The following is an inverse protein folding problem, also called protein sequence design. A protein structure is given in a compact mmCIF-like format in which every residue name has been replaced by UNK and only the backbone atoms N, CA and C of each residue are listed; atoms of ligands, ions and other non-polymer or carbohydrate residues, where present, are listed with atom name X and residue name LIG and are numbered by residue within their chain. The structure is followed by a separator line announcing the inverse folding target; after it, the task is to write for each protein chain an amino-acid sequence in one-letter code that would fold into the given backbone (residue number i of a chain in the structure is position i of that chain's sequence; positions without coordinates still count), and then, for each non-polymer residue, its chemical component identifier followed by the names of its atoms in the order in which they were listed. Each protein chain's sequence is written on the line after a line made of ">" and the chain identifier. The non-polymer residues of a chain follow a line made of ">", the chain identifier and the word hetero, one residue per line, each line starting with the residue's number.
data_IF_428407021349
#
_entry.id   IF_428407021349
#
_cell.length_a   1.000
_cell.length_b   1.000
_cell.length_c   1.000
_cell.angle_alpha   90.00
_cell.angle_beta   90.00
_cell.angle_gamma   90.00
#
_symmetry.space_group_name_H-M   'P 1'
#
loop_
_entity.id
_entity.type
_entity.pdbx_description
1 polymer ?
#
# COMPACT_ATOMS: atom_id res chain seq x y z
N UNK A 1 -19.30 -17.00 -38.73
CA UNK A 1 -19.29 -16.18 -37.99
C UNK A 1 -18.87 -16.40 -36.35
N UNK A 2 -18.80 -17.64 -35.24
CA UNK A 2 -18.10 -17.66 -34.44
C UNK A 2 -16.31 -17.66 -34.41
N UNK A 3 -15.57 -17.32 -35.63
CA UNK A 3 -14.42 -17.21 -35.36
C UNK A 3 -14.22 -15.61 -35.12
N UNK A 4 -15.14 -15.13 -35.76
CA UNK A 4 -14.96 -13.60 -35.00
C UNK A 4 -15.26 -13.33 -33.68
N UNK A 5 -16.15 -13.87 -33.39
CA UNK A 5 -16.44 -13.79 -31.72
C UNK A 5 -15.25 -14.42 -30.30
N UNK A 6 -14.40 -14.80 -31.16
CA UNK A 6 -13.68 -15.74 -30.24
C UNK A 6 -12.22 -15.07 -30.19
N UNK A 7 -11.96 -14.03 -31.73
CA UNK A 7 -10.76 -13.09 -31.41
C UNK A 7 -11.20 -11.65 -30.67
N UNK A 8 -12.71 -11.10 -30.91
CA UNK A 8 -13.17 -10.03 -30.06
C UNK A 8 -13.04 -9.94 -28.93
N UNK A 9 -13.46 -11.74 -28.43
CA UNK A 9 -13.17 -11.79 -26.65
C UNK A 9 -11.84 -12.22 -26.58
N UNK A 10 -10.61 -13.03 -27.11
CA UNK A 10 -9.46 -13.00 -26.79
C UNK A 10 -8.36 -11.77 -26.52
N UNK A 11 -8.78 -10.79 -27.83
CA UNK A 11 -8.03 -9.91 -27.67
C UNK A 11 -9.02 -8.61 -27.14
N UNK A 12 -9.68 -8.80 -26.10
CA UNK A 12 -10.36 -8.07 -25.31
C UNK A 12 -9.93 -8.31 -23.86
N UNK A 13 -9.61 -9.61 -23.70
CA UNK A 13 -8.98 -10.38 -22.49
C UNK A 13 -7.34 -10.24 -22.42
N UNK A 14 -6.73 -10.63 -23.41
CA UNK A 14 -5.51 -10.15 -23.86
C UNK A 14 -5.09 -8.25 -23.37
N UNK A 15 -5.90 -7.41 -24.30
CA UNK A 15 -5.59 -5.88 -23.14
C UNK A 15 -6.54 -5.61 -21.78
N UNK A 16 -7.00 -6.34 -21.58
CA UNK A 16 -7.53 -6.42 -19.62
C UNK A 16 -5.98 -6.73 -19.04
N UNK A 17 -5.31 -7.93 -19.64
CA UNK A 17 -4.38 -8.70 -19.09
C UNK A 17 -3.00 -7.32 -19.18
N UNK A 18 -3.05 -6.94 -20.47
CA UNK A 18 -1.87 -5.98 -20.20
C UNK A 18 -2.51 -4.66 -19.17
N UNK A 19 -3.08 -4.28 -18.90
CA UNK A 19 -3.78 -3.24 -18.04
C UNK A 19 -3.83 -3.29 -16.92
N UNK A 20 -4.20 -4.99 -16.16
CA UNK A 20 -4.08 -4.70 -15.34
C UNK A 20 -2.91 -4.58 -14.16
N UNK A 21 -1.79 -4.90 -14.98
CA UNK A 21 -0.78 -4.98 -14.12
C UNK A 21 -0.17 -3.51 -13.91
N UNK A 22 -0.01 -2.53 -14.85
CA UNK A 22 0.37 -0.82 -14.61
C UNK A 22 -0.72 -0.37 -13.36
N UNK A 23 -2.05 -0.96 -13.57
CA UNK A 23 -3.25 -0.08 -12.76
C UNK A 23 -2.85 -1.02 -11.46
N UNK A 24 -2.70 -2.04 -11.25
CA UNK A 24 -2.39 -2.71 -10.00
C UNK A 24 -0.82 -1.69 -9.62
N UNK A 25 -0.22 -1.84 -10.15
CA UNK A 25 1.13 -0.92 -9.57
C UNK A 25 0.32 0.65 -9.48
N UNK A 26 -0.31 1.28 -9.66
CA UNK A 26 0.11 2.43 -9.80
C UNK A 26 -1.32 2.53 -8.66
N UNK A 27 -1.79 1.81 -8.45
CA UNK A 27 -2.83 1.62 -7.60
C UNK A 27 -1.95 1.74 -5.95
N UNK A 28 -0.89 0.47 -6.33
CA UNK A 28 -0.36 0.06 -5.19
C UNK A 28 0.51 1.52 -4.57
N UNK A 29 0.93 2.28 -5.71
CA UNK A 29 1.85 3.58 -5.46
C UNK A 29 0.77 4.46 -4.70
N UNK A 30 -0.24 4.83 -5.16
CA UNK A 30 -0.78 5.61 -4.86
C UNK A 30 -1.21 5.55 -3.40
N UNK A 31 -2.10 4.47 -3.08
CA UNK A 31 -3.05 4.17 -1.67
C UNK A 31 -1.14 4.18 -0.44
N UNK A 32 -0.02 3.66 -1.31
CA UNK A 32 1.35 3.80 0.12
C UNK A 32 2.18 5.41 0.15
N UNK A 33 1.55 6.34 -1.23
CA UNK A 33 1.78 7.70 -0.90
C UNK A 33 0.98 8.38 -0.03
N UNK A 34 -0.64 8.65 -0.39
CA UNK A 34 -1.37 8.49 0.51
C UNK A 34 -1.26 8.26 2.13
N UNK A 35 -1.28 7.42 2.11
CA UNK A 35 -0.99 6.15 3.91
C UNK A 35 0.27 7.44 4.42
N UNK A 36 1.40 7.22 3.84
CA UNK A 36 2.44 8.07 3.66
C UNK A 36 2.64 9.56 4.49
N UNK A 37 1.63 10.28 3.46
CA UNK A 37 1.20 11.46 3.38
C UNK A 37 0.08 11.81 4.76
N UNK A 38 -0.70 10.78 5.19
CA UNK A 38 -1.52 11.13 6.56
C UNK A 38 -0.55 11.02 7.60
N UNK A 39 0.70 10.00 7.70
CA UNK A 39 1.34 10.00 9.02
C UNK A 39 2.54 11.00 8.60
N UNK A 40 3.02 11.22 8.24
CA UNK A 40 3.79 12.43 7.50
C UNK A 40 2.89 13.58 8.27
N UNK A 41 1.67 14.28 7.85
CA UNK A 41 1.01 14.89 7.95
C UNK A 41 0.41 14.94 9.63
N UNK A 42 0.19 14.16 10.12
CA UNK A 42 0.45 13.70 11.97
C UNK A 42 1.53 13.90 12.76
N UNK A 43 2.57 13.25 12.31
CA UNK A 43 3.68 12.75 13.55
C UNK A 43 5.00 14.40 12.91
N UNK A 44 5.31 14.89 12.16
CA UNK A 44 6.05 15.96 11.44
C UNK A 44 4.97 17.14 11.30
N UNK A 45 3.39 17.10 10.91
CA UNK A 45 2.87 18.52 11.03
C UNK A 45 3.11 19.10 9.59
N UNK A 46 3.53 18.05 8.96
CA UNK A 46 3.35 18.59 7.06
C UNK A 46 1.98 18.94 6.48
N UNK A 47 1.96 19.05 5.52
CA UNK A 47 0.48 19.50 4.91
C UNK A 47 -0.68 20.21 5.72
N UNK A 48 -1.33 19.45 5.97
CA UNK A 48 -2.60 20.28 6.63
C UNK A 48 -2.27 19.90 8.45
N UNK A 49 -1.04 19.00 9.24
CA UNK A 49 -0.91 19.05 10.42
C UNK A 49 -2.02 18.03 10.87
N UNK A 50 -1.65 17.63 12.31
CA UNK A 50 -2.79 16.49 12.87
C UNK A 50 -4.47 17.51 12.93
N UNK A 51 -4.81 16.74 12.67
CA UNK A 51 -6.58 17.17 12.42
C UNK A 51 -7.23 18.45 12.10
N UNK A 52 -5.97 18.99 10.92
CA UNK A 52 -6.06 20.49 10.49
C UNK A 52 -5.77 21.56 10.54
N UNK A 53 -5.04 21.09 11.89
CA UNK A 53 -4.12 22.25 12.80
C UNK A 53 -3.06 22.60 12.22
N UNK A 54 -2.46 22.03 11.73
CA UNK A 54 -0.67 22.34 10.67
C UNK A 54 0.05 22.48 11.55
N UNK A 55 0.29 21.84 12.64
CA UNK A 55 0.91 21.11 14.17
C UNK A 55 1.36 19.55 14.00
N UNK A 56 2.29 19.20 14.57
CA UNK A 56 2.04 17.29 14.89
C UNK A 56 1.45 17.11 16.33
N UNK A 57 1.24 16.15 16.24
CA UNK A 57 0.77 15.38 17.54
C UNK A 57 1.80 15.29 18.54
N UNK A 58 1.45 15.23 19.69
CA UNK A 58 1.98 15.29 20.78
C UNK A 58 2.86 13.84 21.25
N UNK A 59 3.73 13.51 20.91
CA UNK A 59 4.61 12.32 21.07
C UNK A 59 4.10 11.01 21.46
N UNK A 60 4.14 10.43 21.42
CA UNK A 60 3.54 9.24 22.35
C UNK A 60 2.22 9.24 22.91
N UNK A 61 1.18 9.83 21.98
CA UNK A 61 -0.25 9.71 22.55
C UNK A 61 -0.84 8.80 21.68
N UNK A 62 -1.39 7.99 22.70
CA UNK A 62 -2.15 6.92 22.27
C UNK A 62 -4.08 7.04 21.78
N UNK A 63 -4.01 6.48 20.64
CA UNK A 63 -3.26 5.78 19.79
C UNK A 63 -3.06 6.31 18.72
N UNK A 64 -2.83 7.62 18.42
CA UNK A 64 -2.91 8.21 17.08
C UNK A 64 -1.32 8.22 16.70
N UNK A 65 -0.74 8.81 17.45
CA UNK A 65 0.91 8.76 17.26
C UNK A 65 1.80 7.75 16.72
N UNK A 66 1.12 6.63 17.63
CA UNK A 66 1.90 4.93 16.88
C UNK A 66 1.25 4.66 15.77
N UNK A 67 -0.15 4.96 15.52
CA UNK A 67 -0.59 4.34 14.07
C UNK A 67 -0.60 5.58 13.24
N UNK A 68 0.22 6.74 13.14
CA UNK A 68 0.66 7.52 12.13
C UNK A 68 2.65 7.23 12.14
N UNK A 69 3.17 6.44 13.25
CA UNK A 69 4.34 5.86 12.84
C UNK A 69 4.35 4.68 12.54
N UNK A 70 3.06 4.21 11.83
CA UNK A 70 3.00 2.59 11.52
C UNK A 70 2.80 3.26 9.62
N UNK A 71 1.97 4.01 9.88
CA UNK A 71 1.94 4.88 8.10
C UNK A 71 3.22 5.65 7.50
N UNK A 72 3.89 6.30 8.44
CA UNK A 72 5.46 6.80 8.28
C UNK A 72 6.10 5.52 7.52
N UNK A 73 6.18 4.57 8.19
CA UNK A 73 7.16 2.89 8.00
C UNK A 73 6.66 2.53 6.55
N UNK A 74 5.20 1.71 6.89
CA UNK A 74 4.54 1.01 6.09
C UNK A 74 3.86 1.87 4.78
N UNK A 75 3.77 3.03 4.37
CA UNK A 75 3.36 3.63 3.84
C UNK A 75 4.53 3.98 2.40
N UNK A 76 5.40 4.49 2.88
CA UNK A 76 7.08 3.87 1.70
C UNK A 76 7.51 2.83 1.56
N UNK A 77 7.55 1.78 2.39
CA UNK A 77 7.55 0.48 2.24
C UNK A 77 6.87 -0.08 1.52
N UNK A 78 5.07 -0.15 1.09
CA UNK A 78 4.41 -0.69 0.40
C UNK A 78 4.57 0.31 -1.00
N UNK A 79 4.45 1.58 -1.08
CA UNK A 79 4.83 2.72 -1.81
C UNK A 79 6.22 2.16 -3.04
N UNK A 80 7.14 1.96 -2.58
CA UNK A 80 8.61 1.67 -3.14
C UNK A 80 8.80 0.05 -3.60
N UNK A 81 7.42 -0.76 -2.85
CA UNK A 81 7.31 -2.34 -2.80
C UNK A 81 9.08 -3.21 -2.74
N UNK A 82 8.77 -2.66 -1.43
CA UNK A 82 9.54 -3.35 -1.03
C UNK A 82 8.98 -4.04 0.42
N UNK A 83 9.55 -4.83 0.93
CA UNK A 83 9.03 -5.90 2.22
C UNK A 83 7.17 -5.78 1.76
N UNK A 84 6.92 -5.83 0.86
CA UNK A 84 4.87 -5.54 0.39
C UNK A 84 4.31 -5.96 1.09
N UNK A 85 4.16 -7.38 1.58
CA UNK A 85 2.64 -8.33 1.91
C UNK A 85 3.16 -7.83 3.41
N UNK A 86 4.48 -8.02 4.36
CA UNK A 86 4.59 -7.95 6.07
C UNK A 86 4.21 -6.47 6.15
N UNK A 87 4.42 -5.32 5.30
CA UNK A 87 4.38 -4.38 5.44
C UNK A 87 2.73 -3.33 5.36
N UNK A 88 1.65 -4.32 4.04
CA UNK A 88 0.84 -4.26 3.97
C UNK A 88 -0.32 -5.07 4.90
N UNK A 89 0.49 -6.13 5.12
CA UNK A 89 -0.87 -6.38 6.48
C UNK A 89 -0.34 -5.98 8.08
N UNK A 90 0.47 -5.34 8.09
CA UNK A 90 0.71 -4.47 9.49
C UNK A 90 0.00 -2.89 8.86
N UNK A 91 0.07 -2.87 7.96
CA UNK A 91 -1.03 -1.31 7.49
C UNK A 91 -2.60 -1.62 7.79
N UNK A 92 -3.11 -2.92 6.78
CA UNK A 92 -4.39 -3.52 7.09
C UNK A 92 -5.10 -3.37 8.59
N UNK A 93 -3.83 -4.21 9.22
CA UNK A 93 -4.26 -4.41 10.49
C UNK A 93 -4.46 -2.86 11.59
N UNK A 94 -3.51 -2.28 11.58
CA UNK A 94 -3.30 -1.23 12.34
C UNK A 94 -5.05 -0.41 11.24
N UNK A 95 -5.35 -0.34 10.39
CA UNK A 95 -6.25 0.66 9.98
C UNK A 95 -8.09 -0.44 10.61
N UNK A 96 -7.63 -1.73 10.54
CA UNK A 96 -8.80 -2.47 10.95
C UNK A 96 -9.00 -1.97 12.95
N UNK A 97 -8.00 -1.53 13.29
CA UNK A 97 -7.89 -1.42 14.68
C UNK A 97 -8.74 0.20 14.64
N UNK A 98 -8.07 1.06 14.24
CA UNK A 98 -8.46 2.58 13.76
C UNK A 98 -10.33 2.50 13.64
N UNK A 99 -10.61 1.98 12.99
CA UNK A 99 -11.52 1.33 12.58
C UNK A 99 -12.93 1.28 13.19
N UNK A 100 -12.58 0.15 13.96
CA UNK A 100 -13.11 -0.58 15.32
C UNK A 100 -13.12 -0.42 16.78
N UNK A 101 -11.93 0.39 16.94
CA UNK A 101 -11.39 0.99 18.85
C UNK A 101 -12.00 2.28 18.50
N UNK A 102 -11.33 2.77 17.13
CA UNK A 102 -11.28 4.62 17.51
C UNK A 102 -12.85 5.36 16.50
N UNK A 103 -12.80 4.55 15.83
CA UNK A 103 -14.02 5.28 14.25
C UNK A 103 -15.61 4.93 15.15
N UNK A 104 -15.34 3.26 15.22
CA UNK A 104 -17.04 2.81 15.40
C UNK A 104 -17.77 2.88 16.60
N UNK A 105 -17.09 3.45 17.62
CA UNK A 105 -18.08 4.06 18.85
C UNK A 105 -18.93 4.83 18.45
N UNK A 106 -18.23 5.85 17.64
CA UNK A 106 -18.74 7.12 17.55
C UNK A 106 -19.64 7.18 16.66
N UNK A 107 -19.94 5.89 15.47
CA UNK A 107 -21.29 5.45 14.69
C UNK A 107 -21.21 4.73 14.17
N UNK A 108 -22.34 3.20 14.15
CA UNK A 108 -21.96 2.08 13.24
C UNK A 108 -21.26 2.42 11.86
N UNK A 109 -21.49 3.31 10.83
CA UNK A 109 -21.84 3.21 9.57
C UNK A 109 -20.28 4.50 9.46
N UNK A 110 -19.30 4.17 8.08
CA UNK A 110 -18.61 4.84 8.29
C UNK A 110 -18.75 6.08 7.69
N UNK A 111 -19.63 6.80 6.95
CA UNK A 111 -20.77 7.90 6.63
C UNK A 111 -20.79 8.57 7.90
N UNK A 112 -21.25 8.31 9.28
CA UNK A 112 -21.61 8.63 10.20
C UNK A 112 -20.19 8.90 11.59
N UNK A 113 -19.51 8.42 11.09
CA UNK A 113 -18.08 8.08 12.10
C UNK A 113 -17.15 8.55 11.64
N UNK A 114 -16.90 9.34 10.25
CA UNK A 114 -15.83 9.80 9.81
C UNK A 114 -14.79 8.55 9.53
N UNK A 115 -14.71 7.87 9.33
CA UNK A 115 -14.37 5.90 9.13
C UNK A 115 -13.89 5.80 8.22
N UNK A 116 -14.38 6.35 6.93
CA UNK A 116 -14.45 5.93 5.71
C UNK A 116 -12.98 5.73 4.78
N UNK A 117 -11.85 6.71 5.46
CA UNK A 117 -10.27 6.52 5.17
C UNK A 117 -10.15 5.04 5.89
N UNK A 118 -10.18 4.62 7.03
CA UNK A 118 -9.95 3.51 7.92
C UNK A 118 -10.13 2.60 7.36
N UNK A 119 -11.45 2.20 6.90
CA UNK A 119 -12.10 1.50 6.04
C UNK A 119 -10.83 0.97 4.65
N UNK A 120 -11.21 1.87 3.86
CA UNK A 120 -10.38 2.05 2.63
C UNK A 120 -8.95 1.93 2.35
N UNK A 121 -8.14 2.33 3.48
CA UNK A 121 -6.90 1.78 3.71
C UNK A 121 -6.67 0.77 3.98
N UNK A 122 -7.80 -0.09 5.12
CA UNK A 122 -7.92 -1.21 5.60
C UNK A 122 -7.98 -2.20 4.76
N UNK A 123 -9.10 -2.26 3.58
CA UNK A 123 -9.72 -3.36 2.81
C UNK A 123 -8.23 -2.93 1.08
N UNK A 124 -7.99 -1.71 1.37
CA UNK A 124 -6.80 -1.98 -0.06
C UNK A 124 -5.26 -2.32 0.68
N UNK A 125 -4.91 -2.46 1.58
CA UNK A 125 -3.71 -2.47 2.06
C UNK A 125 -3.64 -4.13 2.28
N UNK A 126 -5.35 -4.55 2.75
CA UNK A 126 -5.49 -6.07 2.46
C UNK A 126 -5.36 -6.76 1.17
N UNK A 127 -6.17 -5.94 0.23
CA UNK A 127 -5.75 -6.55 -1.64
C UNK A 127 -4.20 -6.65 -1.82
N UNK A 128 -3.71 -5.52 -1.51
CA UNK A 128 -1.83 -5.38 -1.73
C UNK A 128 -1.06 -6.24 -1.25
N UNK A 129 -1.63 -6.88 0.04
CA UNK A 129 -0.96 -8.20 1.06
C UNK A 129 -1.15 -9.68 -0.01
N UNK A 130 -2.46 -9.61 -0.45
CA UNK A 130 -2.67 -10.69 -1.38
C UNK A 130 -2.43 -10.57 -2.41
N UNK A 131 -2.46 -9.68 -3.26
CA UNK A 131 -1.78 -9.75 -4.26
C UNK A 131 -0.34 -9.50 -4.62
N UNK A 132 0.43 -9.13 -3.31
CA UNK A 132 1.83 -9.05 -3.61
C UNK A 132 2.52 -7.98 -4.18
N UNK A 133 4.01 -7.77 -4.37
CA UNK A 133 4.17 -6.52 -4.62
C UNK A 133 4.13 -5.87 -5.98
N UNK A 134 4.10 -6.75 -6.78
CA UNK A 134 3.85 -6.83 -8.21
C UNK A 134 4.96 -6.44 -9.13
N UNK A 135 5.20 -6.28 -10.36
CA UNK A 135 6.20 -6.33 -11.40
C UNK A 135 7.12 -4.78 -11.04
N UNK A 136 6.64 -3.67 -10.74
CA UNK A 136 6.96 -2.40 -10.78
C UNK A 136 8.04 -1.98 -8.69
N UNK A 137 8.80 -3.26 -8.39
CA UNK A 137 9.51 -3.65 -7.45
C UNK A 137 10.88 -3.08 -7.28
N UNK A 138 11.18 -2.41 -6.31
CA UNK A 138 12.79 -2.40 -5.63
C UNK A 138 12.96 -4.06 -5.05
N UNK A 139 12.04 -4.52 -4.62
CA UNK A 139 12.33 -6.09 -4.77
C UNK A 139 12.78 -6.95 -5.73
N UNK A 140 12.10 -6.22 -7.01
CA UNK A 140 13.02 -7.70 -8.15
C UNK A 140 14.62 -6.91 -8.51
N UNK A 141 14.35 -5.54 -8.41
CA UNK A 141 16.12 -4.65 -8.46
C UNK A 141 16.37 -5.71 -7.61
N UNK A 142 16.88 -6.00 -6.51
CA UNK A 142 17.04 -6.60 -5.73
C UNK A 142 17.95 -7.75 -5.65
N UNK A 143 16.73 -8.16 -6.02
CA UNK A 143 17.18 -10.14 -5.96
C UNK A 143 17.40 -10.69 -7.81
N UNK A 144 17.56 -9.61 -8.55
CA UNK A 144 18.26 -9.41 -9.69
C UNK A 144 19.73 -9.60 -9.83
N UNK A 145 19.98 -8.16 -8.72
CA UNK A 145 20.88 -8.16 -8.55
C UNK A 145 22.08 -9.28 -7.70
N UNK A 146 21.20 -9.90 -6.76
CA UNK A 146 21.75 -11.14 -6.38
C UNK A 146 22.36 -12.36 -7.06
N UNK A 147 21.38 -12.64 -7.98
CA UNK A 147 21.77 -13.74 -9.13
C UNK A 147 23.03 -13.30 -9.61
N UNK A 148 23.01 -11.77 -10.49
CA UNK A 148 24.07 -12.03 -11.12
C UNK A 148 25.60 -11.85 -10.19
N UNK A 149 25.71 -11.63 -9.37
CA UNK A 149 26.98 -11.43 -8.03
C UNK A 149 26.97 -13.25 -8.30
N UNK A 150 26.36 -13.72 -7.90
CA UNK A 150 26.51 -15.43 -7.84
C UNK A 150 27.07 -16.37 -9.53
N UNK A 151 26.44 -15.74 -10.23
CA UNK A 151 26.81 -16.22 -11.42
C UNK A 151 28.57 -15.78 -11.89
N UNK A 152 28.94 -14.56 -11.69
CA UNK A 152 30.17 -14.10 -11.93
C UNK A 152 31.36 -15.17 -10.63
N UNK A 153 30.74 -15.26 -9.46
CA UNK A 153 31.18 -15.93 -8.13
C UNK A 153 31.44 -17.17 -9.05
N UNK A 154 30.72 -18.17 -9.67
CA UNK A 154 31.04 -19.12 -10.29
C UNK A 154 31.27 -19.29 -11.30
N UNK A 155 31.72 -18.67 -12.59
CA UNK A 155 32.64 -18.13 -13.49
C UNK A 155 33.99 -17.82 -13.15
N UNK A 156 33.80 -17.52 -11.80
CA UNK A 156 35.75 -17.08 -11.48
C UNK A 156 36.38 -18.31 -10.88
N UNK A 157 35.73 -18.99 -10.24
CA UNK A 157 35.80 -20.37 -9.39
C UNK A 157 35.92 -21.22 -10.70
N UNK A 158 36.27 -21.39 -11.75
CA UNK A 158 35.92 -21.95 -12.98
C UNK A 158 37.21 -22.43 -14.08
#
# INVERSE_FOLDING_TARGET
>A
MQRLWVCIDEGMLVAANRLTEPVYNLFRIVIGLLFTSHGLSTVFGMFEGFAGTGEAIPVGLWPDWYGSLIQVITGPLVLIGLFTRPAAVLASGSMAYAYFIVHQPTGLLPMNNRGEPAVLFCWGFLLIAVLGPGRWTLDHLLSRRKGGAREKEMATSA
#
